data_IF_244734175212
#
_entry.id   IF_244734175212
#
_cell.length_a   1.000
_cell.length_b   1.000
_cell.length_c   1.000
_cell.angle_alpha   90.00
_cell.angle_beta   90.00
_cell.angle_gamma   90.00
#
_symmetry.space_group_name_H-M   'P 1'
#
loop_
_entity.id
_entity.type
_entity.pdbx_description
1 polymer ?
#
# COMPACT_ATOMS: atom_id res chain seq x y z
N UNK A 1 23.62 14.93 -15.53
CA UNK A 1 22.67 14.27 -15.34
C UNK A 1 22.27 12.91 -15.52
N UNK A 2 21.64 11.88 -14.57
CA UNK A 2 21.44 10.55 -15.67
C UNK A 2 19.78 10.81 -16.47
N UNK A 3 19.82 10.07 -17.67
CA UNK A 3 18.79 10.33 -18.21
C UNK A 3 17.47 9.78 -17.96
N UNK A 4 16.76 10.29 -17.98
CA UNK A 4 14.76 10.28 -17.63
C UNK A 4 14.73 9.38 -18.31
N UNK A 5 14.53 8.23 -17.99
CA UNK A 5 13.36 7.09 -18.10
C UNK A 5 11.99 7.90 -18.74
N UNK A 6 11.76 6.69 -19.75
CA UNK A 6 10.47 6.88 -19.87
C UNK A 6 9.31 5.66 -19.58
N UNK A 7 8.60 5.38 -18.64
CA UNK A 7 7.80 4.34 -17.66
C UNK A 7 6.80 3.97 -18.37
N UNK A 8 6.47 3.24 -19.11
CA UNK A 8 4.84 2.75 -18.96
C UNK A 8 4.40 1.65 -17.64
N UNK A 9 2.94 2.25 -17.45
CA UNK A 9 2.86 1.57 -16.60
C UNK A 9 0.75 1.82 -16.19
N UNK A 10 0.69 1.40 -15.22
CA UNK A 10 -1.23 1.31 -15.39
C UNK A 10 -1.61 1.67 -13.72
N UNK A 11 -2.76 2.37 -13.75
CA UNK A 11 -3.64 2.40 -12.61
C UNK A 11 -3.91 1.91 -11.85
N UNK A 12 -3.58 1.00 -10.96
CA UNK A 12 -3.77 -0.05 -10.02
C UNK A 12 -4.73 0.57 -8.96
N UNK A 13 -3.10 0.70 -8.01
CA UNK A 13 -3.15 0.95 -6.86
C UNK A 13 -2.52 2.17 -6.24
N UNK A 14 -3.87 3.27 -6.32
CA UNK A 14 -3.55 4.76 -6.20
C UNK A 14 -2.66 5.34 -5.34
N UNK A 15 -2.50 5.11 -4.16
CA UNK A 15 -1.34 5.75 -3.28
C UNK A 15 -0.08 5.57 -4.13
N UNK A 16 0.09 4.08 -4.12
CA UNK A 16 1.24 3.08 -4.05
C UNK A 16 2.10 4.16 -5.70
N UNK A 17 1.18 3.74 -6.94
CA UNK A 17 1.48 4.59 -7.52
C UNK A 17 1.60 6.05 -7.51
N UNK A 18 0.74 7.48 -6.71
CA UNK A 18 1.44 8.27 -6.66
C UNK A 18 3.07 8.18 -5.61
N UNK A 19 3.05 7.75 -5.16
CA UNK A 19 4.18 7.32 -4.29
C UNK A 19 5.65 7.25 -5.31
N UNK A 20 5.15 6.23 -6.03
CA UNK A 20 6.42 5.80 -7.07
C UNK A 20 6.47 6.88 -8.32
N UNK A 21 5.58 7.58 -8.77
CA UNK A 21 5.56 8.72 -9.74
C UNK A 21 6.57 9.60 -8.70
N UNK A 22 6.94 9.70 -7.45
CA UNK A 22 8.05 10.77 -7.20
C UNK A 22 9.65 10.64 -7.31
N UNK A 23 9.50 9.20 -8.04
CA UNK A 23 10.98 8.60 -8.67
C UNK A 23 11.13 9.98 -9.79
N UNK A 24 12.27 10.56 -10.21
CA UNK A 24 12.42 11.87 -11.15
C UNK A 24 12.68 10.73 -12.52
N UNK A 25 11.46 10.27 -13.12
CA UNK A 25 11.61 9.84 -14.47
C UNK A 25 10.04 10.29 -14.83
N UNK A 26 9.77 9.94 -16.09
CA UNK A 26 8.75 10.12 -16.85
C UNK A 26 7.50 8.71 -17.05
N UNK A 27 6.70 8.75 -15.92
CA UNK A 27 5.48 8.07 -16.28
C UNK A 27 4.64 8.36 -16.97
N UNK A 28 4.47 6.85 -17.75
CA UNK A 28 2.96 7.44 -18.80
C UNK A 28 1.91 5.77 -18.28
N UNK A 29 0.98 6.51 -18.08
CA UNK A 29 -0.20 5.81 -18.21
C UNK A 29 -1.13 5.61 -18.61
N UNK A 30 -1.49 3.97 -18.74
CA UNK A 30 -2.61 4.01 -19.97
C UNK A 30 -4.30 4.37 -19.57
N UNK A 31 -4.49 5.13 -20.49
CA UNK A 31 -5.79 5.82 -20.34
C UNK A 31 -6.50 5.14 -21.77
N UNK A 32 -7.87 4.44 -20.76
CA UNK A 32 -8.76 3.74 -22.00
C UNK A 32 -10.29 3.87 -21.82
N UNK A 33 -11.06 4.95 -21.75
CA UNK A 33 -11.99 5.60 -21.32
C UNK A 33 -13.31 4.37 -21.65
N UNK A 34 -13.05 3.29 -22.42
CA UNK A 34 -13.75 2.06 -22.36
C UNK A 34 -13.71 0.78 -21.37
N UNK A 35 -12.69 1.20 -20.70
CA UNK A 35 -11.87 0.56 -19.51
C UNK A 35 -11.66 0.92 -18.41
N UNK A 36 -12.78 1.87 -18.05
CA UNK A 36 -11.51 2.84 -16.74
C UNK A 36 -11.71 2.03 -15.43
N UNK A 37 -12.07 0.80 -15.22
CA UNK A 37 -11.56 0.37 -14.02
C UNK A 37 -10.12 -0.43 -14.16
N UNK A 38 -9.55 -0.65 -15.34
CA UNK A 38 -8.41 -1.29 -15.41
C UNK A 38 -7.53 -0.13 -16.30
N UNK A 39 -7.86 0.49 -17.09
CA UNK A 39 -6.71 1.81 -17.74
C UNK A 39 -7.56 3.32 -17.05
N UNK A 40 -7.44 3.65 -16.08
CA UNK A 40 -7.60 5.02 -15.65
C UNK A 40 -7.14 6.06 -16.08
N UNK A 41 -5.93 5.77 -16.23
CA UNK A 41 -4.77 6.98 -16.34
C UNK A 41 -4.12 7.80 -14.79
N UNK A 42 -4.46 9.07 -15.08
CA UNK A 42 -4.01 9.94 -13.70
C UNK A 42 -5.95 10.25 -12.93
N UNK A 43 -6.16 9.07 -12.40
CA UNK A 43 -7.68 8.94 -11.96
C UNK A 43 -7.33 9.54 -10.33
N UNK A 44 -8.49 9.56 -9.61
CA UNK A 44 -8.54 10.41 -8.36
C UNK A 44 -8.36 11.61 -7.69
N UNK A 45 -7.88 12.26 -6.53
CA UNK A 45 -7.60 13.54 -5.92
C UNK A 45 -6.11 13.94 -6.03
N UNK A 46 -5.59 13.04 -6.16
CA UNK A 46 -3.87 12.97 -5.97
C UNK A 46 -3.44 14.09 -7.04
N UNK A 47 -2.79 14.47 -5.98
CA UNK A 47 -1.51 15.87 -6.74
C UNK A 47 -0.48 15.57 -7.83
N UNK A 48 -1.05 14.37 -9.29
CA UNK A 48 0.35 14.40 -10.13
C UNK A 48 0.92 15.28 -10.56
N UNK A 49 2.37 14.85 -10.35
CA UNK A 49 3.60 15.78 -10.84
C UNK A 49 3.77 15.94 -12.41
N UNK A 50 4.18 17.39 -12.91
CA UNK A 50 4.31 17.14 -14.51
C UNK A 50 5.06 16.03 -14.91
N UNK A 51 5.58 15.21 -14.76
CA UNK A 51 6.32 14.09 -15.16
C UNK A 51 5.62 13.04 -15.44
N UNK A 52 4.27 12.99 -14.95
CA UNK A 52 3.11 11.52 -14.85
C UNK A 52 1.91 12.31 -16.02
N UNK A 53 2.11 11.12 -16.99
CA UNK A 53 1.40 11.58 -18.39
C UNK A 53 0.10 10.82 -18.77
N UNK A 54 -1.02 11.09 -19.14
CA UNK A 54 -2.16 9.83 -19.48
C UNK A 54 -1.75 9.69 -21.10
N UNK A 55 -1.62 8.53 -21.14
CA UNK A 55 -1.24 8.07 -22.23
C UNK A 55 -2.69 7.11 -23.05
N UNK A 56 -3.19 7.55 -24.17
CA UNK A 56 -4.27 7.05 -24.84
C UNK A 56 -3.70 5.60 -25.22
N UNK A 57 -4.78 4.60 -24.93
CA UNK A 57 -4.45 3.27 -25.13
C UNK A 57 -4.09 3.00 -26.36
N UNK A 58 -4.59 3.43 -27.35
CA UNK A 58 -4.63 3.40 -29.08
C UNK A 58 -3.27 3.89 -29.41
N UNK A 59 -2.39 4.89 -29.01
CA UNK A 59 -1.01 5.35 -29.05
C UNK A 59 -0.08 5.03 -28.04
N UNK A 60 -0.45 3.71 -27.28
CA UNK A 60 1.02 2.37 -26.82
C UNK A 60 1.31 2.11 -27.49
N UNK A 61 1.35 1.25 -28.82
CA UNK A 61 2.16 0.92 -29.76
C UNK A 61 2.76 1.84 -30.39
N UNK A 62 2.71 3.06 -30.88
CA UNK A 62 3.39 4.16 -31.11
C UNK A 62 4.23 4.70 -30.64
N UNK A 63 4.18 4.29 -28.89
CA UNK A 63 4.99 4.95 -28.37
C UNK A 63 6.11 4.40 -27.98
N UNK A 64 7.15 5.88 -27.80
CA UNK A 64 8.57 4.67 -27.43
C UNK A 64 8.81 4.80 -25.91
N UNK A 65 9.01 3.43 -24.61
CA UNK A 65 9.42 3.53 -23.53
C UNK A 65 11.02 3.06 -23.39
N UNK A 66 11.21 3.18 -22.34
CA UNK A 66 12.74 2.39 -21.21
C UNK A 66 12.52 1.40 -20.80
N UNK A 67 11.18 1.31 -20.35
CA UNK A 67 10.67 0.22 -19.19
C UNK A 67 9.31 0.22 -19.28
N UNK A 68 8.96 -0.85 -18.99
CA UNK A 68 7.18 -1.54 -18.36
C UNK A 68 7.22 -1.84 -17.17
N UNK A 69 6.24 -1.56 -16.58
CA UNK A 69 6.14 -1.84 -15.10
C UNK A 69 4.59 -2.32 -14.79
N UNK A 70 4.44 -3.61 -14.29
CA UNK A 70 3.22 -3.94 -14.33
C UNK A 70 2.89 -4.74 -13.19
N UNK A 71 1.71 -4.14 -12.39
CA UNK A 71 0.62 -3.98 -11.24
C UNK A 71 -0.43 -5.23 -10.76
N UNK A 72 -0.74 -5.88 -11.75
CA UNK A 72 -1.29 -6.63 -11.94
C UNK A 72 -1.39 -8.24 -12.86
N UNK A 73 -1.91 -9.00 -12.24
CA UNK A 73 -2.33 -10.13 -13.40
C UNK A 73 -2.48 -9.89 -14.56
N UNK A 74 -3.62 -9.43 -15.00
CA UNK A 74 -4.67 -9.10 -15.98
C UNK A 74 -3.38 -8.26 -16.64
N UNK A 75 -2.81 -7.76 -16.18
CA UNK A 75 -1.63 -6.74 -17.45
C UNK A 75 -0.98 -7.62 -17.51
N UNK A 76 0.00 -8.68 -16.86
CA UNK A 76 0.83 -9.06 -17.04
C UNK A 76 0.30 -10.59 -18.09
N UNK A 77 -0.84 -11.22 -18.16
CA UNK A 77 -1.51 -12.25 -18.85
C UNK A 77 -2.45 -11.82 -19.77
N UNK A 78 -2.60 -10.78 -20.03
CA UNK A 78 -3.31 -10.84 -21.05
C UNK A 78 -3.23 -8.61 -21.34
N UNK A 79 -3.13 -7.98 -20.68
CA UNK A 79 -3.43 -6.94 -21.27
C UNK A 79 -2.23 -6.43 -22.35
N UNK A 80 -0.52 -7.19 -21.60
CA UNK A 80 0.34 -6.83 -22.98
C UNK A 80 0.26 -7.36 -24.14
N UNK A 81 -0.01 -8.63 -24.41
CA UNK A 81 -0.74 -8.98 -25.69
C UNK A 81 -1.47 -8.35 -26.36
N UNK A 82 -2.72 -7.22 -25.74
CA UNK A 82 -3.50 -6.48 -26.72
C UNK A 82 -2.71 -5.02 -27.13
N UNK A 83 -2.21 -4.43 -26.47
CA UNK A 83 -1.86 -3.15 -26.22
C UNK A 83 -0.41 -2.60 -26.55
N UNK A 84 0.47 -3.84 -26.35
CA UNK A 84 1.69 -3.25 -26.26
C UNK A 84 2.26 -4.28 -28.31
N UNK A 85 3.30 -3.58 -28.55
CA UNK A 85 4.27 -4.02 -29.62
C UNK A 85 4.72 -5.36 -29.35
N UNK A 86 5.58 -6.39 -29.97
CA UNK A 86 6.51 -7.70 -29.87
C UNK A 86 7.77 -6.80 -29.64
N UNK A 87 8.25 -5.42 -29.86
CA UNK A 87 9.20 -5.14 -29.77
C UNK A 87 8.94 -4.39 -27.96
N UNK A 88 7.80 -3.77 -27.84
CA UNK A 88 7.68 -3.14 -26.37
C UNK A 88 7.83 -4.20 -25.41
N UNK A 89 7.08 -5.40 -25.72
CA UNK A 89 7.05 -6.67 -24.94
C UNK A 89 8.21 -7.42 -24.48
N UNK A 90 9.62 -7.07 -25.22
CA UNK A 90 10.81 -7.25 -24.91
C UNK A 90 11.52 -5.93 -24.04
N UNK A 91 11.45 -4.82 -24.03
CA UNK A 91 12.03 -3.80 -22.79
C UNK A 91 12.11 -4.57 -21.50
N UNK A 92 12.84 -3.73 -21.26
CA UNK A 92 13.03 -4.04 -19.51
C UNK A 92 11.97 -3.97 -18.48
N UNK A 93 11.55 -5.09 -18.47
CA UNK A 93 10.25 -5.23 -16.98
C UNK A 93 10.43 -5.27 -15.81
N UNK A 94 9.44 -4.54 -14.92
CA UNK A 94 9.40 -4.92 -13.52
C UNK A 94 7.96 -5.46 -12.95
N UNK A 95 7.65 -6.28 -12.47
CA UNK A 95 6.39 -6.48 -11.60
C UNK A 95 6.38 -6.22 -10.24
N UNK A 96 5.49 -5.22 -9.98
CA UNK A 96 5.17 -5.16 -8.53
C UNK A 96 4.06 -5.75 -8.18
N UNK A 97 4.72 -6.72 -6.80
CA UNK A 97 4.00 -7.99 -6.11
C UNK A 97 3.48 -6.87 -4.84
N UNK A 98 1.98 -6.61 -5.11
CA UNK A 98 1.28 -6.07 -3.65
C UNK A 98 0.50 -6.83 -2.56
N UNK A 99 0.44 -8.05 -2.87
CA UNK A 99 -0.36 -9.03 -2.17
C UNK A 99 0.34 -10.57 -2.06
N UNK A 100 0.73 -10.95 -0.64
CA UNK A 100 1.11 -12.10 -0.50
C UNK A 100 0.14 -13.08 -1.60
N UNK A 101 0.39 -14.62 -1.77
CA UNK A 101 -0.69 -15.45 -2.19
C UNK A 101 -2.07 -15.55 -1.77
N UNK A 102 -2.51 -15.53 -3.05
CA UNK A 102 -4.53 -15.32 -2.27
C UNK A 102 -5.23 -16.86 -2.39
N UNK A 103 -4.49 -17.78 -3.35
CA UNK A 103 -4.77 -18.75 -3.43
C UNK A 103 -4.87 -20.17 -2.47
N UNK A 104 -3.12 -20.19 -2.01
CA UNK A 104 -2.43 -20.74 -1.36
C UNK A 104 -1.56 -19.97 -0.62
N UNK A 105 -1.77 -20.29 0.74
CA UNK A 105 -0.66 -19.33 1.44
C UNK A 105 1.24 -19.67 1.04
N UNK A 106 0.95 -20.73 0.95
CA UNK A 106 2.42 -21.49 1.22
C UNK A 106 2.87 -22.15 0.16
N UNK A 107 2.26 -22.67 -1.10
CA UNK A 107 2.01 -23.25 -2.03
C UNK A 107 1.77 -22.88 -3.41
N UNK A 108 1.78 -21.44 -3.88
CA UNK A 108 1.28 -20.94 -5.11
C UNK A 108 2.71 -20.23 -5.54
N UNK A 109 2.53 -21.14 -6.96
CA UNK A 109 3.47 -20.31 -7.97
C UNK A 109 3.31 -18.58 -8.34
N UNK A 110 4.29 -18.06 -8.72
CA UNK A 110 3.78 -16.83 -9.20
C UNK A 110 3.79 -16.76 -10.29
N UNK A 111 2.70 -16.45 -11.31
CA UNK A 111 2.79 -16.35 -12.28
C UNK A 111 3.67 -15.47 -13.71
N UNK A 112 4.40 -14.90 -12.88
CA UNK A 112 5.72 -14.26 -13.27
C UNK A 112 6.82 -15.35 -13.90
N UNK A 113 6.87 -16.02 -14.50
CA UNK A 113 7.83 -17.02 -14.43
C UNK A 113 8.90 -16.37 -15.41
N UNK A 114 9.74 -15.31 -15.41
CA UNK A 114 11.06 -15.14 -16.11
C UNK A 114 11.97 -14.61 -15.83
N UNK A 115 13.64 -14.67 -16.19
CA UNK A 115 14.41 -14.29 -15.87
C UNK A 115 14.69 -13.36 -15.79
N UNK A 116 13.86 -12.55 -17.11
CA UNK A 116 14.46 -11.77 -17.65
C UNK A 116 12.99 -10.35 -17.11
N UNK A 117 12.64 -10.73 -15.85
CA UNK A 117 11.52 -9.96 -15.33
C UNK A 117 12.09 -9.83 -13.83
N UNK A 118 12.30 -7.98 -13.46
CA UNK A 118 12.32 -8.00 -11.73
C UNK A 118 10.61 -8.32 -10.86
N UNK A 119 11.19 -8.68 -9.91
CA UNK A 119 9.99 -9.33 -9.40
C UNK A 119 10.00 -8.27 -8.05
N UNK A 120 9.52 -7.32 -7.61
CA UNK A 120 9.65 -6.42 -6.38
C UNK A 120 8.24 -6.67 -5.72
N UNK A 121 8.78 -6.92 -4.98
CA UNK A 121 7.72 -7.62 -3.48
C UNK A 121 7.48 -6.18 -2.71
N UNK A 122 6.70 -5.60 -2.06
CA UNK A 122 6.17 -4.80 -1.50
C UNK A 122 6.39 -4.79 -0.12
N UNK A 123 6.93 -6.19 0.08
CA UNK A 123 7.21 -6.94 1.53
C UNK A 123 8.07 -7.75 2.01
N UNK A 124 9.38 -7.91 3.01
CA UNK A 124 9.60 -9.14 2.85
C UNK A 124 8.85 -10.43 3.13
N UNK A 125 7.74 -10.35 3.62
CA UNK A 125 6.77 -11.18 3.71
C UNK A 125 6.30 -12.04 2.44
N UNK A 126 5.57 -10.81 1.75
CA UNK A 126 5.21 -11.16 0.14
C UNK A 126 6.31 -12.22 -0.12
N UNK A 127 7.73 -11.68 -0.53
CA UNK A 127 8.48 -12.42 -0.51
C UNK A 127 8.98 -13.55 -0.01
N UNK A 128 8.59 -13.34 1.03
CA UNK A 128 8.87 -15.51 2.06
C UNK A 128 8.03 -16.04 1.29
N UNK A 129 6.41 -15.53 0.82
CA UNK A 129 5.51 -16.43 0.55
C UNK A 129 5.43 -16.98 -0.74
N UNK A 130 6.15 -15.97 -1.72
CA UNK A 130 5.67 -16.10 -3.05
C UNK A 130 6.44 -17.16 -3.94
N UNK A 131 6.32 -18.38 -4.19
CA UNK A 131 7.00 -19.16 -4.67
C UNK A 131 7.57 -18.42 -6.32
N UNK A 132 8.63 -17.62 -6.33
CA UNK A 132 9.03 -16.81 -7.68
C UNK A 132 9.50 -17.83 -8.63
N UNK A 133 10.17 -18.61 -8.19
CA UNK A 133 10.84 -19.72 -9.29
C UNK A 133 12.34 -19.15 -10.44
N UNK A 134 12.02 -19.47 -11.15
CA UNK A 134 13.57 -18.55 -12.07
C UNK A 134 13.54 -17.14 -11.66
N UNK A 135 12.44 -16.04 -11.53
CA UNK A 135 12.14 -14.86 -11.89
C UNK A 135 13.37 -14.08 -10.52
N UNK A 136 13.99 -13.04 -10.77
CA UNK A 136 15.16 -12.56 -9.91
C UNK A 136 14.19 -11.00 -9.13
N UNK A 137 14.04 -11.46 -8.10
CA UNK A 137 13.04 -10.58 -6.94
C UNK A 137 14.18 -9.87 -6.04
N UNK A 138 13.40 -8.71 -5.55
CA UNK A 138 14.03 -7.97 -4.57
C UNK A 138 12.65 -7.50 -3.74
N UNK A 139 13.09 -6.83 -2.34
CA UNK A 139 12.02 -6.17 -1.63
C UNK A 139 12.57 -4.33 -1.95
N UNK A 140 11.12 -3.57 -2.09
CA UNK A 140 11.27 -2.07 -2.29
C UNK A 140 9.90 -2.30 -1.21
N UNK A 141 10.28 -1.88 -0.13
CA UNK A 141 9.06 -1.67 1.18
C UNK A 141 8.81 -0.37 1.13
N UNK A 142 7.22 -0.16 1.54
CA UNK A 142 6.55 1.31 1.02
C UNK A 142 6.98 2.42 1.36
N UNK A 143 6.81 3.25 0.74
CA UNK A 143 7.71 4.88 1.20
C UNK A 143 6.12 5.66 0.71
N UNK A 144 5.73 6.64 1.75
CA UNK A 144 4.83 7.48 1.95
C UNK A 144 5.20 8.70 2.26
N UNK A 145 4.22 9.45 1.25
CA UNK A 145 4.13 11.08 1.60
C UNK A 145 3.26 11.23 1.63
N UNK A 146 3.09 12.20 2.92
CA UNK A 146 1.71 12.12 3.49
C UNK A 146 1.24 13.60 2.81
N UNK A 147 0.20 14.08 2.52
CA UNK A 147 -0.42 14.93 1.45
C UNK A 147 -0.99 16.36 2.68
N UNK A 148 -0.78 16.13 3.80
CA UNK A 148 -0.75 17.26 4.85
C UNK A 148 0.30 16.95 5.97
N UNK A 149 0.40 18.53 6.45
CA UNK A 149 1.34 18.31 7.50
C UNK A 149 0.21 18.13 8.87
N UNK A 150 -0.71 17.21 8.65
CA UNK A 150 -1.29 16.24 10.44
C UNK A 150 -0.51 15.68 10.85
N UNK A 151 -0.50 16.05 12.24
CA UNK A 151 0.31 16.02 13.68
C UNK A 151 -1.14 15.28 14.64
N UNK A 152 -0.67 14.14 15.13
CA UNK A 152 -1.90 13.60 16.02
C UNK A 152 -1.79 14.36 17.35
N UNK A 153 -3.44 14.58 17.43
CA UNK A 153 -3.94 15.22 18.61
C UNK A 153 -4.79 14.12 19.55
N UNK A 154 -5.12 13.40 19.01
CA UNK A 154 -5.80 12.04 19.61
C UNK A 154 -7.18 12.78 20.91
N UNK A 155 -7.70 13.56 20.15
CA UNK A 155 -8.72 14.17 20.75
C UNK A 155 -10.02 13.78 20.55
N UNK A 156 -10.12 12.85 19.54
CA UNK A 156 -11.25 11.80 19.28
C UNK A 156 -10.92 10.40 20.54
N UNK A 157 -11.93 10.19 21.26
CA UNK A 157 -11.41 9.16 22.11
C UNK A 157 -12.39 8.17 21.42
N UNK A 158 -11.64 7.48 20.13
CA UNK A 158 -11.93 6.21 19.53
C UNK A 158 -10.86 5.91 18.73
N UNK A 159 -10.79 4.75 18.10
CA UNK A 159 -10.08 4.11 17.30
C UNK A 159 -10.55 4.12 16.08
N UNK A 160 -9.13 4.43 15.49
CA UNK A 160 -9.39 4.56 13.79
C UNK A 160 -9.39 3.17 12.87
N UNK A 161 -9.91 2.58 12.17
CA UNK A 161 -9.93 1.53 11.11
C UNK A 161 -9.85 1.99 9.72
N UNK A 162 -9.36 1.74 8.79
CA UNK A 162 -9.14 2.25 7.89
C UNK A 162 -8.73 1.08 6.84
N UNK A 163 -9.85 0.61 5.95
CA UNK A 163 -10.17 -0.62 5.25
C UNK A 163 -11.13 -0.87 4.31
N UNK A 164 -10.50 -0.90 3.14
CA UNK A 164 -11.61 -0.78 1.98
C UNK A 164 -12.27 -2.32 1.44
N UNK A 165 -13.65 -2.45 1.01
CA UNK A 165 -14.65 -3.63 1.05
C UNK A 165 -14.57 -4.36 1.88
N UNK A 166 -14.26 -3.94 3.19
CA UNK A 166 -13.92 -4.56 4.50
C UNK A 166 -15.00 -5.84 4.73
N UNK A 167 -16.84 -5.53 3.90
CA UNK A 167 -18.25 -6.65 4.09
C UNK A 167 -17.26 -7.51 3.27
N UNK A 168 -17.04 -7.49 1.73
CA UNK A 168 -16.71 -8.41 0.88
C UNK A 168 -15.92 -9.57 0.75
N UNK A 169 -14.61 -8.72 1.49
CA UNK A 169 -13.63 -9.55 1.81
C UNK A 169 -13.64 -10.20 3.04
N UNK A 170 -14.37 -9.97 4.00
CA UNK A 170 -14.89 -10.92 4.91
C UNK A 170 -13.39 -10.90 6.19
N UNK A 171 -13.89 -12.24 6.39
CA UNK A 171 -12.54 -12.93 7.33
C UNK A 171 -10.95 -12.58 7.02
N UNK A 172 -10.60 -12.79 6.03
CA UNK A 172 -9.16 -12.41 5.41
C UNK A 172 -8.70 -11.02 6.10
N UNK A 173 -9.88 -10.06 6.03
CA UNK A 173 -9.74 -8.92 6.28
C UNK A 173 -9.98 -8.45 7.41
N UNK A 174 -10.50 -9.60 8.25
CA UNK A 174 -10.65 -9.29 9.75
C UNK A 174 -12.44 -8.31 9.90
N UNK A 175 -13.04 -9.25 9.36
CA UNK A 175 -14.59 -8.75 9.63
C UNK A 175 -15.02 -9.07 10.83
N UNK A 176 -14.77 -10.15 11.34
CA UNK A 176 -15.25 -10.70 12.20
C UNK A 176 -14.22 -9.82 13.43
N UNK A 177 -13.32 -9.97 13.74
CA UNK A 177 -12.44 -9.55 14.84
C UNK A 177 -13.01 -8.07 14.83
N UNK A 178 -13.12 -7.24 13.56
CA UNK A 178 -13.66 -6.02 13.70
C UNK A 178 -15.06 -5.53 14.70
N UNK A 179 -15.76 -6.30 13.95
CA UNK A 179 -17.64 -6.65 14.68
C UNK A 179 -17.30 -7.33 16.27
N UNK A 180 -16.58 -7.75 16.59
CA UNK A 180 -16.38 -8.64 17.88
C UNK A 180 -15.29 -7.17 18.87
N UNK A 181 -14.48 -6.37 18.27
CA UNK A 181 -13.72 -5.30 19.24
C UNK A 181 -14.95 -4.33 19.23
N UNK A 182 -15.50 -3.43 17.86
CA UNK A 182 -16.17 -2.67 17.97
C UNK A 182 -17.51 -2.51 19.01
N UNK A 183 -17.86 -3.64 19.77
CA UNK A 183 -18.85 -3.85 20.32
C UNK A 183 -18.41 -3.65 21.89
N UNK A 184 -16.81 -3.79 21.93
CA UNK A 184 -16.25 -3.21 23.76
C UNK A 184 -15.61 -2.16 23.69
N UNK A 185 -14.99 -1.56 22.16
CA UNK A 185 -14.58 -0.59 21.92
C UNK A 185 -14.85 0.33 20.86
N UNK A 186 -15.07 2.00 21.39
CA UNK A 186 -15.22 2.82 20.38
C UNK A 186 -14.31 2.60 19.34
N UNK A 187 -15.00 2.47 17.65
CA UNK A 187 -14.01 2.81 16.52
C UNK A 187 -14.74 2.93 16.23
N UNK A 188 -14.06 3.96 14.35
CA UNK A 188 -14.52 4.43 13.51
C UNK A 188 -13.60 3.84 12.32
N UNK A 189 -14.41 3.55 11.78
CA UNK A 189 -14.28 2.19 9.89
C UNK A 189 -14.52 3.28 9.28
N UNK A 190 -13.37 3.70 8.56
CA UNK A 190 -13.48 4.16 7.08
C UNK A 190 -12.89 3.04 5.80
N UNK A 191 -13.23 3.36 4.93
CA UNK A 191 -12.81 2.61 3.64
C UNK A 191 -14.64 2.54 2.60
N UNK A 192 -13.93 2.55 1.16
CA UNK A 192 -14.88 1.70 0.51
C UNK A 192 -15.94 0.70 1.01
N UNK A 193 -17.18 0.68 0.80
CA UNK A 193 -17.99 0.25 1.47
C UNK A 193 -18.27 -0.15 3.15
N UNK A 194 -17.50 0.72 3.76
CA UNK A 194 -17.69 1.17 5.35
C UNK A 194 -19.24 1.03 5.68
N UNK A 195 -19.92 2.00 5.02
CA UNK A 195 -21.28 2.59 5.11
C UNK A 195 -21.98 1.63 5.86
N UNK A 196 -21.90 0.34 4.46
CA UNK A 196 -22.85 -1.12 4.34
C UNK A 196 -23.00 -1.35 6.14
N UNK A 197 -21.66 -1.31 6.72
CA UNK A 197 -21.92 -2.21 7.89
C UNK A 197 -21.59 -0.89 9.13
N UNK A 198 -22.00 0.46 8.89
CA UNK A 198 -22.09 1.53 10.00
C UNK A 198 -20.91 2.07 9.87
N UNK A 199 -19.90 2.01 8.94
CA UNK A 199 -18.54 2.99 8.76
C UNK A 199 -19.22 4.34 8.10
N UNK A 200 -17.90 5.10 8.61
CA UNK A 200 -18.12 6.26 8.19
C UNK A 200 -18.20 6.52 6.45
N UNK A 201 -17.60 6.04 5.80
CA UNK A 201 -17.43 6.11 4.54
C UNK A 201 -15.98 5.90 4.01
N UNK A 202 -15.74 6.42 2.77
CA UNK A 202 -14.60 6.82 2.20
C UNK A 202 -13.98 8.03 2.74
N UNK A 203 -12.65 8.01 2.88
CA UNK A 203 -11.96 9.74 2.75
C UNK A 203 -10.85 9.98 1.87
N UNK A 204 -11.02 10.93 1.04
CA UNK A 204 -10.03 11.09 0.19
C UNK A 204 -8.34 11.20 0.84
N UNK A 205 -7.40 10.96 0.19
CA UNK A 205 -6.34 10.59 0.32
C UNK A 205 -5.85 11.93 1.05
N UNK A 206 -6.04 12.97 0.90
CA UNK A 206 -5.98 14.67 1.35
C UNK A 206 -6.25 15.11 2.52
N UNK A 207 -7.02 14.41 3.00
CA UNK A 207 -8.06 14.73 4.08
C UNK A 207 -7.92 13.27 5.37
N UNK A 208 -7.06 12.21 4.82
CA UNK A 208 -7.35 11.18 5.26
C UNK A 208 -6.16 11.19 7.06
N UNK A 209 -4.76 11.54 6.52
CA UNK A 209 -3.83 12.35 7.70
C UNK A 209 -4.44 13.29 8.64
N UNK A 210 -5.64 14.31 8.22
CA UNK A 210 -6.22 14.43 9.33
C UNK A 210 -6.96 14.01 10.05
N UNK A 211 -7.66 13.18 9.63
CA UNK A 211 -8.86 12.16 10.12
C UNK A 211 -7.95 11.39 11.04
N UNK A 212 -7.50 10.36 10.38
CA UNK A 212 -6.24 9.98 11.68
C UNK A 212 -5.58 10.51 12.68
N UNK A 213 -5.02 11.51 12.43
CA UNK A 213 -4.32 12.11 13.41
C UNK A 213 -5.13 13.11 14.68
N UNK A 214 -6.55 13.01 14.34
CA UNK A 214 -7.58 13.53 15.19
C UNK A 214 -7.86 11.67 16.18
N UNK A 215 -7.68 10.54 15.89
CA UNK A 215 -8.03 9.99 16.60
C UNK A 215 -6.94 8.74 17.64
N UNK A 216 -7.66 8.31 18.58
CA UNK A 216 -6.75 7.97 19.96
C UNK A 216 -5.23 7.01 19.25
N UNK A 217 -6.04 6.14 18.74
CA UNK A 217 -5.06 4.84 18.06
C UNK A 217 -5.40 4.29 16.81
N UNK A 218 -5.02 3.93 15.96
CA UNK A 218 -5.52 3.12 14.73
C UNK A 218 -5.43 1.19 15.66
N UNK A 219 -6.66 0.77 14.71
CA UNK A 219 -6.97 -0.27 14.91
C UNK A 219 -6.32 -1.19 13.53
N UNK A 220 -5.85 -2.14 13.08
CA UNK A 220 -5.59 -2.97 12.05
C UNK A 220 -6.02 -4.23 12.82
N UNK A 221 -7.52 -4.52 11.42
CA UNK A 221 -8.31 -6.44 12.22
C UNK A 221 -7.51 -7.28 11.20
N UNK A 222 -6.42 -6.94 10.26
CA UNK A 222 -6.62 -7.47 8.97
C UNK A 222 -5.47 -9.15 9.31
N UNK A 223 -5.88 -10.28 9.04
CA UNK A 223 -5.22 -11.18 9.14
C UNK A 223 -4.26 -11.71 8.07
N UNK A 224 -4.52 -11.03 6.91
CA UNK A 224 -3.38 -11.84 6.03
C UNK A 224 -3.62 -10.23 4.74
N UNK A 225 -2.51 -10.21 4.27
CA UNK A 225 -2.19 -8.82 3.80
C UNK A 225 -0.53 -8.82 3.66
N UNK A 226 -0.42 -7.73 3.06
CA UNK A 226 1.09 -7.33 2.57
C UNK A 226 1.17 -6.59 3.88
N UNK A 227 1.84 -5.41 4.00
CA UNK A 227 1.37 -4.06 4.89
C UNK A 227 0.58 -2.69 4.38
N UNK A 228 -0.67 -2.65 4.88
CA UNK A 228 -1.17 -1.59 4.36
C UNK A 228 -0.79 -0.57 4.48
N UNK A 229 -0.93 0.73 3.11
CA UNK A 229 -0.38 1.58 3.45
C UNK A 229 -1.03 2.55 4.57
N UNK A 230 -2.42 2.55 4.41
CA UNK A 230 -3.23 3.22 5.60
C UNK A 230 -2.35 2.91 6.71
N UNK A 231 -1.51 1.80 6.97
CA UNK A 231 -0.57 1.42 8.33
C UNK A 231 0.25 2.64 8.65
N UNK A 232 0.99 2.54 7.69
CA UNK A 232 2.06 3.49 7.35
C UNK A 232 1.76 5.06 7.42
N UNK A 233 0.69 5.26 6.90
CA UNK A 233 0.06 6.84 7.14
C UNK A 233 -0.19 7.10 8.36
N UNK A 234 -1.13 6.35 9.21
CA UNK A 234 -1.14 6.35 10.59
C UNK A 234 -0.27 6.27 11.34
N UNK A 235 0.82 5.97 11.58
CA UNK A 235 2.36 6.33 11.92
C UNK A 235 2.84 6.74 11.83
N UNK A 236 2.65 7.85 10.10
CA UNK A 236 3.28 8.92 10.27
C UNK A 236 2.73 9.82 10.73
N UNK A 237 1.73 10.34 10.92
CA UNK A 237 1.04 11.24 11.35
C UNK A 237 1.10 11.19 12.84
N UNK A 238 1.46 10.06 13.38
CA UNK A 238 1.89 10.13 14.64
C UNK A 238 0.56 9.05 15.77
N UNK A 239 0.26 8.32 15.24
CA UNK A 239 -0.92 7.27 16.01
C UNK A 239 0.12 6.05 16.67
N UNK A 240 -0.39 5.54 17.68
CA UNK A 240 -0.05 4.30 18.02
C UNK A 240 -0.98 3.37 17.30
N UNK A 241 -0.25 2.20 16.69
CA UNK A 241 -0.85 0.92 16.01
C UNK A 241 -1.29 -0.09 17.26
N UNK A 242 -2.53 -0.84 16.98
CA UNK A 242 -3.25 -1.86 17.76
C UNK A 242 -3.34 -3.18 16.73
N UNK A 243 -2.91 -3.97 16.58
CA UNK A 243 -3.13 -5.21 15.32
C UNK A 243 -2.68 -6.53 15.62
N UNK A 244 -3.35 -7.33 14.79
CA UNK A 244 -3.46 -9.04 14.80
C UNK A 244 -1.25 -8.85 15.06
N UNK A 245 -0.94 -9.57 15.32
CA UNK A 245 0.24 -10.03 15.41
C UNK A 245 0.35 -10.86 14.09
N UNK A 246 0.55 -10.48 12.61
CA UNK A 246 0.01 -11.18 11.47
C UNK A 246 1.13 -10.61 10.53
N UNK A 247 1.75 -11.55 9.72
CA UNK A 247 2.56 -10.93 8.44
C UNK A 247 3.24 -9.99 8.64
N UNK A 248 3.18 -8.92 7.77
CA UNK A 248 4.48 -7.60 7.89
C UNK A 248 4.62 -7.44 9.24
N UNK A 249 3.33 -7.07 10.03
CA UNK A 249 2.95 -6.04 10.89
C UNK A 249 4.15 -6.65 12.30
N UNK A 250 4.40 -7.62 12.24
CA UNK A 250 5.41 -8.55 13.24
C UNK A 250 6.84 -7.39 13.30
N UNK A 251 6.86 -7.32 12.07
CA UNK A 251 8.54 -6.71 11.74
C UNK A 251 8.26 -5.41 12.26
N UNK A 252 7.41 -4.42 12.00
CA UNK A 252 6.76 -3.05 12.37
C UNK A 252 6.56 -2.38 13.76
N UNK A 253 5.89 -3.54 14.52
CA UNK A 253 5.23 -2.87 15.36
C UNK A 253 6.16 -3.63 16.57
N UNK A 254 6.41 -2.53 17.59
CA UNK A 254 7.27 -3.25 19.16
C UNK A 254 5.67 -2.75 20.30
N UNK A 255 5.46 -4.24 20.67
CA UNK A 255 4.98 -3.99 22.34
C UNK A 255 5.29 -2.96 22.81
N UNK A 256 4.20 -2.10 23.40
CA UNK A 256 4.76 -1.16 24.52
C UNK A 256 5.92 0.06 23.98
N UNK A 257 6.58 -0.14 22.58
CA UNK A 257 7.21 1.26 22.16
C UNK A 257 6.79 1.99 21.32
N UNK A 258 6.27 1.37 20.30
CA UNK A 258 4.98 1.77 19.33
C UNK A 258 3.84 1.52 18.70
N UNK A 259 2.96 0.57 19.58
CA UNK A 259 2.09 -0.16 19.27
C UNK A 259 1.87 -1.11 20.23
N UNK A 260 1.07 -1.97 19.95
CA UNK A 260 0.44 -2.72 20.45
C UNK A 260 0.05 -4.10 19.31
N UNK A 261 0.79 -5.43 19.66
CA UNK A 261 0.40 -6.46 18.33
C UNK A 261 0.04 -7.59 19.39
N UNK A 262 -1.04 -8.55 19.21
CA UNK A 262 -1.08 -9.81 19.71
C UNK A 262 -1.89 -10.46 18.92
N UNK A 263 -1.69 -11.90 18.70
CA UNK A 263 -3.06 -12.62 18.23
C UNK A 263 -4.48 -12.86 19.43
N UNK A 264 -4.42 -12.87 20.51
CA UNK A 264 -5.29 -12.63 21.82
C UNK A 264 -6.33 -11.33 21.47
N UNK A 265 -7.26 -11.74 20.95
CA UNK A 265 -7.62 -9.99 20.38
C UNK A 265 -8.36 -9.88 21.90
N UNK A 266 -8.65 -10.14 23.12
CA UNK A 266 -8.67 -9.65 24.47
C UNK A 266 -7.73 -9.01 24.75
N UNK A 267 -6.57 -9.56 24.83
CA UNK A 267 -4.88 -8.66 25.29
C UNK A 267 -5.24 -7.49 24.00
N UNK A 268 -5.33 -7.43 22.74
CA UNK A 268 -5.48 -6.17 22.11
C UNK A 268 -6.61 -5.28 22.57
N UNK A 269 -8.15 -6.01 23.14
CA UNK A 269 -9.04 -5.22 23.87
C UNK A 269 -8.86 -4.56 25.00
N UNK A 270 -7.65 -4.92 25.73
CA UNK A 270 -7.59 -4.85 27.17
C UNK A 270 -6.35 -3.36 26.55
N UNK A 271 -5.28 -3.34 25.84
CA UNK A 271 -4.46 -2.33 25.60
C UNK A 271 -5.47 -1.50 24.45
N UNK A 272 -6.20 -1.47 23.55
CA UNK A 272 -6.83 0.26 23.35
C UNK A 272 -8.01 0.40 24.65
N UNK A 273 -7.99 -0.20 25.54
CA UNK A 273 -8.91 0.72 26.69
C UNK A 273 -7.72 1.25 27.50
N UNK A 274 -6.62 0.82 27.66
CA UNK A 274 -5.46 1.78 28.00
C UNK A 274 -5.39 2.92 27.49
N UNK A 275 -5.17 2.60 26.39
CA UNK A 275 -5.13 3.76 25.00
C UNK A 275 -5.54 5.13 25.03
N UNK A 276 -6.89 4.24 25.74
CA UNK A 276 -8.32 5.64 25.36
C UNK A 276 -8.21 6.20 26.86
N UNK A 277 -7.54 5.62 27.65
CA UNK A 277 -7.76 5.62 29.44
C UNK A 277 -6.82 6.87 29.66
N UNK A 278 -5.51 6.42 28.94
CA UNK A 278 -4.37 7.09 29.19
C UNK A 278 -3.74 7.53 27.69
N UNK A 279 -4.27 9.03 27.60
CA UNK A 279 -3.66 9.98 26.74
C UNK A 279 -2.43 10.44 26.39
N UNK A 280 -1.47 10.30 27.61
CA UNK A 280 -0.37 10.44 27.55
C UNK A 280 1.02 9.15 26.55
N UNK A 281 0.31 7.76 27.19
CA UNK A 281 0.89 6.91 26.62
C UNK A 281 0.43 6.88 24.92
N UNK A 282 -0.36 6.93 25.14
CA UNK A 282 -1.27 7.07 23.40
C UNK A 282 0.11 8.41 22.41
N UNK A 283 0.27 9.44 23.25
CA UNK A 283 0.84 10.05 22.37
C UNK A 283 2.81 9.49 22.88
N UNK A 284 3.17 8.77 23.35
CA UNK A 284 4.47 8.78 23.36
C UNK A 284 4.78 7.28 22.32
N UNK A 285 3.46 6.31 22.38
CA UNK A 285 3.84 5.57 21.41
C UNK A 285 3.57 5.70 20.05
N UNK A 286 2.67 7.21 19.60
CA UNK A 286 2.53 7.42 18.43
C UNK A 286 3.78 8.34 18.04
N UNK A 287 4.28 8.92 18.58
CA UNK A 287 5.85 9.67 18.38
C UNK A 287 6.87 8.15 18.06
N UNK A 288 6.77 7.16 19.06
CA UNK A 288 7.78 6.17 18.82
C UNK A 288 7.36 5.70 17.87
N UNK A 289 6.27 5.59 17.38
CA UNK A 289 5.28 5.26 15.53
C UNK A 289 5.91 6.12 14.76
N UNK A 290 5.68 7.10 14.81
CA UNK A 290 6.20 8.21 13.63
C UNK A 290 7.64 8.31 13.21
N UNK A 291 8.68 8.04 14.53
CA UNK A 291 9.89 8.02 14.25
C UNK A 291 10.24 6.19 13.20
N UNK A 292 9.87 5.64 13.93
CA UNK A 292 9.88 4.38 12.96
C UNK A 292 8.87 4.55 11.48
N UNK A 293 8.25 5.11 11.27
CA UNK A 293 7.59 4.97 10.21
C UNK A 293 8.63 6.38 9.17
N UNK A 294 8.94 7.28 9.46
CA UNK A 294 10.06 8.27 8.97
C UNK A 294 11.98 7.16 8.40
N UNK A 295 11.52 6.91 9.20
CA UNK A 295 12.83 5.98 8.90
C UNK A 295 13.09 5.08 8.14
N UNK A 296 11.83 4.00 8.76
CA UNK A 296 12.16 2.88 7.09
C UNK A 296 10.86 2.96 6.25
N UNK A 297 9.96 4.28 6.40
CA UNK A 297 8.80 4.07 4.91
C UNK A 297 8.87 5.54 4.48
N UNK A 298 10.27 6.09 4.59
CA UNK A 298 10.60 7.71 4.29
C UNK A 298 10.51 7.66 2.53
N UNK A 299 9.54 8.55 2.39
CA UNK A 299 9.90 8.84 0.49
C UNK A 299 11.28 9.05 -0.10
N UNK A 300 11.86 9.59 0.79
CA UNK A 300 13.37 9.57 -0.32
C UNK A 300 14.63 8.18 0.01
N UNK A 301 14.03 7.16 0.76
CA UNK A 301 14.39 5.88 0.42
C UNK A 301 14.03 5.44 -0.45
N UNK A 302 12.63 5.24 -0.12
CA UNK A 302 11.89 4.36 -1.03
C UNK A 302 12.25 5.08 -2.81
N UNK A 303 12.34 6.45 -3.39
CA UNK A 303 12.46 6.93 -4.20
C UNK A 303 14.21 6.65 -4.70
N UNK A 304 14.94 6.91 -3.88
CA UNK A 304 16.57 6.14 -3.75
C UNK A 304 16.18 4.42 -3.94
N UNK A 305 16.07 3.71 -3.80
CA UNK A 305 15.27 2.35 -4.05
C UNK A 305 15.18 2.31 -5.38
N UNK A 306 14.05 2.55 -5.45
CA UNK A 306 13.21 2.59 -6.83
C UNK A 306 14.15 3.03 -8.09
N UNK A 307 14.98 3.96 -7.61
CA UNK A 307 15.72 4.63 -8.58
C UNK A 307 17.36 3.49 -9.18
N UNK A 308 17.60 2.71 -8.02
CA UNK A 308 18.69 1.66 -8.15
C UNK A 308 17.84 0.38 -9.03
N UNK A 309 16.67 0.09 -8.47
CA UNK A 309 16.05 -0.73 -9.84
C UNK A 309 15.64 -0.48 -10.86
N UNK A 310 15.32 0.56 -11.25
CA UNK A 310 15.40 0.77 -12.55
C UNK A 310 16.76 1.10 -13.41
N UNK A 311 17.19 1.88 -12.53
CA UNK A 311 18.82 1.80 -13.47
C UNK A 311 19.57 0.49 -13.48
N UNK A 312 19.53 -0.85 -12.76
CA UNK A 312 19.91 -1.79 -13.17
C UNK A 312 18.89 -2.89 -14.02
N UNK A 313 17.76 -2.60 -14.29
CA UNK A 313 16.89 -3.06 -15.03
C UNK A 313 16.89 -1.98 -16.77
N UNK A 314 17.56 -1.01 -16.61
CA UNK A 314 17.22 -0.52 -17.91
C UNK A 314 18.72 -0.50 -18.49
N UNK A 315 19.97 -1.65 -17.80
CA UNK A 315 21.13 -1.79 -18.68
C UNK A 315 21.13 -2.40 -19.61
#
# INVERSE_FOLDING_TARGET
MKRRLRILTWHVHGNYLYYLTQVPHDFHLVNDASRPQHHSGRSGTLPWGANVHDLPVERVRESEFDVVIFQSRAEWETVQHEILSEAQRRLPRIYIEHDPPQEHPTDTRHWVADPNVLLVHVTHFNDLMWASGPTPTQVIEHGVLLLSDARYSGHVPRGAVVVNNLPSRGRRLGLDVYREVERRVPLSLYGMDSKAIGGEGEVGNSRLPDVLAAHRFFFNPIRYTSLGLAIVEAMMVGLPIVGLATTELVTVIRNGENGFIDTDVDALVDCMKELLADAALARRLGEAARACALERFGIDRFVADWQDALARVAQ
#
